data_IF_070271882552
#
_entry.id   IF_070271882552
#
_cell.length_a   1.000
_cell.length_b   1.000
_cell.length_c   1.000
_cell.angle_alpha   90.00
_cell.angle_beta   90.00
_cell.angle_gamma   90.00
#
_symmetry.space_group_name_H-M   'P 1'
#
loop_
_entity.id
_entity.type
_entity.pdbx_description
1 polymer ?
#
# COMPACT_ATOMS: atom_id res chain seq x y z
N UNK A 1 -1.77 -11.65 -18.86
CA UNK A 1 -0.59 -11.08 -17.79
C UNK A 1 -0.66 -10.14 -17.04
N UNK A 2 -0.53 -10.26 -15.94
CA UNK A 2 -0.63 -9.38 -15.14
C UNK A 2 0.89 -8.28 -14.37
N UNK A 3 0.49 -7.34 -15.35
CA UNK A 3 1.78 -6.34 -15.27
C UNK A 3 2.12 -5.96 -13.14
N UNK A 4 3.03 -6.24 -12.66
CA UNK A 4 3.17 -6.03 -11.22
C UNK A 4 4.32 -4.90 -11.35
N UNK A 5 4.56 -4.23 -12.15
CA UNK A 5 5.77 -3.04 -11.96
C UNK A 5 4.70 -1.79 -12.67
N UNK A 6 5.28 -0.94 -12.32
CA UNK A 6 4.95 0.53 -12.72
C UNK A 6 6.17 1.76 -13.60
N UNK A 7 6.30 2.90 -13.39
CA UNK A 7 7.08 3.67 -14.03
C UNK A 7 8.06 3.50 -12.89
N UNK A 8 7.82 4.02 -11.52
CA UNK A 8 8.58 4.32 -10.48
C UNK A 8 9.04 3.10 -9.90
N UNK A 9 8.04 1.94 -9.43
CA UNK A 9 7.78 0.89 -8.71
C UNK A 9 8.06 -0.30 -9.66
N UNK A 10 8.93 -1.41 -9.14
CA UNK A 10 9.47 -2.50 -9.69
C UNK A 10 8.29 -3.45 -8.82
N UNK A 11 8.42 -4.74 -9.62
CA UNK A 11 8.06 -5.63 -9.01
C UNK A 11 8.52 -6.14 -7.27
N UNK A 12 9.64 -6.30 -7.25
CA UNK A 12 10.28 -6.53 -6.36
C UNK A 12 10.07 -6.06 -5.10
N UNK A 13 9.74 -4.86 -4.97
CA UNK A 13 9.25 -3.91 -4.19
C UNK A 13 7.96 -4.85 -3.21
N UNK A 14 7.27 -5.02 -4.51
CA UNK A 14 6.02 -5.60 -3.73
C UNK A 14 5.91 -7.09 -2.84
N UNK A 15 7.11 -7.26 -2.90
CA UNK A 15 7.38 -8.88 -2.91
C UNK A 15 7.31 -9.05 -1.00
N UNK A 16 6.42 -10.24 -1.08
CA UNK A 16 5.70 -10.80 0.48
C UNK A 16 7.26 -10.36 1.72
N UNK A 17 7.44 -9.97 2.45
CA UNK A 17 8.67 -9.86 3.52
C UNK A 17 8.94 -10.80 3.70
N UNK A 18 8.15 -12.31 3.92
CA UNK A 18 8.39 -13.80 4.32
C UNK A 18 9.47 -14.03 3.73
N UNK A 19 10.24 -13.77 2.32
CA UNK A 19 11.28 -14.07 2.36
C UNK A 19 11.21 -15.61 2.00
N UNK A 20 10.19 -15.70 1.72
CA UNK A 20 9.76 -17.70 1.01
C UNK A 20 8.97 -17.85 -0.23
N UNK A 21 7.48 -17.27 0.25
CA UNK A 21 6.74 -17.36 -1.09
C UNK A 21 7.04 -16.84 -2.05
N UNK A 22 7.54 -15.96 -2.44
CA UNK A 22 8.09 -15.18 -3.68
C UNK A 22 6.97 -14.32 -4.13
N UNK A 23 5.79 -14.21 -3.31
CA UNK A 23 4.54 -13.38 -4.43
C UNK A 23 4.71 -12.28 -4.12
N UNK A 24 4.44 -11.06 -4.81
CA UNK A 24 4.98 -10.00 -5.51
C UNK A 24 4.03 -9.09 -6.55
N UNK A 25 2.96 -10.04 -6.47
CA UNK A 25 1.75 -9.44 -7.45
C UNK A 25 0.97 -8.29 -6.62
N UNK A 26 0.83 -7.46 -6.91
CA UNK A 26 0.08 -6.13 -6.77
C UNK A 26 -0.92 -5.52 -7.69
N UNK A 27 -2.64 -5.02 -7.49
CA UNK A 27 -3.30 -5.18 -8.75
C UNK A 27 -2.50 -3.46 -9.79
N UNK A 28 -2.66 -3.83 -11.03
CA UNK A 28 -2.42 -2.80 -11.84
C UNK A 28 -2.85 -1.31 -11.65
N UNK A 29 -4.01 -1.28 -11.11
CA UNK A 29 -4.78 0.21 -10.91
C UNK A 29 -4.08 1.15 -9.69
N UNK A 30 -3.74 -0.57 -8.57
CA UNK A 30 -2.75 0.83 -7.22
C UNK A 30 -1.56 1.26 -7.37
N UNK A 31 -0.56 -0.03 -8.70
CA UNK A 31 0.43 1.00 -8.92
C UNK A 31 0.48 2.00 -9.76
N UNK A 32 -0.59 2.22 -10.63
CA UNK A 32 -0.76 3.06 -11.32
C UNK A 32 -0.78 4.60 -10.07
N UNK A 33 -2.05 4.36 -9.18
CA UNK A 33 -1.75 5.51 -8.34
C UNK A 33 -0.86 5.64 -7.34
N UNK A 34 -0.05 4.64 -7.08
CA UNK A 34 1.73 5.17 -6.70
C UNK A 34 2.77 5.84 -7.12
N UNK A 35 2.22 5.12 -9.19
CA UNK A 35 3.29 6.52 -9.99
C UNK A 35 3.21 7.65 -9.74
N UNK A 36 1.96 7.90 -9.55
CA UNK A 36 0.63 9.25 -9.88
C UNK A 36 1.29 10.14 -8.67
N UNK A 37 1.23 9.33 -7.70
CA UNK A 37 1.12 10.75 -6.25
C UNK A 37 3.03 10.72 -6.14
N UNK A 38 3.64 9.45 -6.45
CA UNK A 38 5.26 9.63 -6.43
C UNK A 38 5.68 11.00 -7.32
N UNK A 39 5.04 11.30 -8.69
CA UNK A 39 4.94 12.39 -9.99
C UNK A 39 4.68 13.48 -9.14
N UNK A 40 3.50 13.29 -8.51
CA UNK A 40 3.29 15.03 -8.03
C UNK A 40 4.11 15.20 -6.69
N UNK A 41 4.23 14.37 -6.21
CA UNK A 41 5.38 14.63 -4.90
C UNK A 41 6.37 15.00 -5.31
N UNK A 42 7.16 14.98 -6.60
CA UNK A 42 8.88 14.63 -6.78
C UNK A 42 9.35 14.28 -6.24
N UNK A 43 9.60 13.43 -5.43
CA UNK A 43 10.45 12.79 -4.47
C UNK A 43 10.13 11.65 -4.26
N UNK A 44 11.35 10.45 -3.70
CA UNK A 44 11.24 9.29 -3.77
C UNK A 44 10.44 8.69 -2.54
N UNK A 45 9.77 7.41 -3.44
CA UNK A 45 9.09 6.66 -1.96
C UNK A 45 9.28 5.04 -2.45
N UNK A 46 9.17 5.01 -0.82
CA UNK A 46 9.11 3.08 -1.01
C UNK A 46 8.03 2.65 -0.81
N UNK A 47 8.01 0.81 -0.81
CA UNK A 47 7.34 0.56 -0.02
C UNK A 47 7.91 -0.28 0.68
N UNK A 48 6.92 -0.15 2.01
CA UNK A 48 7.59 -0.96 3.50
C UNK A 48 7.00 -2.49 3.48
N UNK A 49 5.65 -2.94 2.62
CA UNK A 49 4.94 -3.80 2.95
C UNK A 49 4.36 -3.98 1.78
N UNK A 50 4.03 -4.96 1.16
CA UNK A 50 3.71 -5.18 -0.45
C UNK A 50 2.52 -6.51 -0.14
N UNK A 51 2.47 -6.96 -0.95
CA UNK A 51 1.93 -8.28 -0.49
C UNK A 51 2.49 -9.09 0.90
N UNK A 52 1.19 -9.68 1.56
CA UNK A 52 1.44 -10.22 2.57
C UNK A 52 0.46 -11.47 2.27
N UNK A 53 1.51 -13.13 1.99
CA UNK A 53 0.84 -13.94 2.26
C UNK A 53 0.09 -14.75 3.12
N UNK A 54 -0.98 -15.28 2.84
CA UNK A 54 -2.00 -16.24 4.06
C UNK A 54 -1.46 -17.56 4.59
N UNK A 55 -2.61 -18.43 5.17
CA UNK A 55 -2.27 -19.74 5.75
C UNK A 55 -1.41 -20.50 4.39
N UNK A 56 -2.02 -20.32 3.06
CA UNK A 56 -2.11 -21.06 2.21
C UNK A 56 -0.17 -21.40 1.57
N UNK A 57 0.22 -20.29 2.62
CA UNK A 57 1.95 -20.05 2.28
C UNK A 57 2.57 -20.19 3.76
N UNK A 58 3.40 -19.12 3.91
CA UNK A 58 4.14 -19.51 5.38
C UNK A 58 3.26 -18.37 6.19
N UNK A 59 2.53 -17.81 6.16
CA UNK A 59 0.98 -16.79 6.66
C UNK A 59 1.99 -15.74 7.35
N UNK A 60 2.61 -15.37 6.52
CA UNK A 60 2.96 -13.41 7.24
C UNK A 60 2.07 -13.11 7.65
N UNK A 61 1.01 -12.53 7.13
CA UNK A 61 0.06 -12.13 7.80
C UNK A 61 -0.44 -11.81 9.16
N UNK A 62 -0.46 -13.51 8.92
CA UNK A 62 -0.38 -13.84 10.68
C UNK A 62 0.26 -13.46 12.03
N UNK A 63 1.63 -13.86 11.46
CA UNK A 63 2.90 -13.99 11.82
C UNK A 63 3.21 -12.25 12.43
N UNK A 64 2.61 -11.20 11.59
CA UNK A 64 2.75 -10.28 12.26
C UNK A 64 2.09 -9.14 12.79
N UNK A 65 0.42 -10.08 13.52
CA UNK A 65 -0.52 -9.73 13.73
C UNK A 65 -1.49 -8.82 12.78
N UNK A 66 -1.04 -8.58 11.16
CA UNK A 66 -2.40 -8.44 10.04
C UNK A 66 -3.81 -8.76 10.35
N UNK A 67 -4.66 -7.55 10.10
CA UNK A 67 -5.72 -8.07 9.88
C UNK A 67 -6.57 -9.61 9.36
N UNK A 68 -6.94 -10.05 9.64
CA UNK A 68 -8.01 -10.99 9.11
C UNK A 68 -8.45 -11.12 7.32
N UNK A 69 -9.11 -10.24 7.02
CA UNK A 69 -9.21 -9.48 6.00
C UNK A 69 -8.49 -8.63 5.49
N UNK A 70 -7.28 -8.50 6.21
CA UNK A 70 -6.08 -7.26 5.86
C UNK A 70 -5.99 -7.80 3.57
N UNK A 71 -6.27 -6.52 2.92
CA UNK A 71 -6.09 -6.37 2.05
C UNK A 71 -4.08 -6.21 1.18
N UNK A 72 -3.74 -6.93 2.48
CA UNK A 72 -2.24 -7.16 1.60
C UNK A 72 -2.58 -8.41 1.42
N UNK A 73 -3.33 -9.45 1.64
CA UNK A 73 -3.63 -11.08 1.56
C UNK A 73 -4.25 -11.05 -0.29
N UNK A 74 -3.08 -12.16 -0.89
CA UNK A 74 -3.71 -12.35 -2.29
C UNK A 74 -4.81 -12.60 -1.83
N UNK A 75 -5.73 -12.04 -3.33
CA UNK A 75 -7.12 -12.35 -3.99
C UNK A 75 -6.90 -13.24 -5.40
N UNK A 76 -7.79 -13.92 -5.40
CA UNK A 76 -8.37 -14.52 -6.87
C UNK A 76 -7.15 -15.61 -7.13
N UNK A 77 -6.99 -16.30 -8.22
CA UNK A 77 -6.47 -17.53 -8.83
C UNK A 77 -4.62 -16.64 -8.95
N UNK A 78 -4.90 -15.79 -8.98
CA UNK A 78 -3.54 -14.72 -9.73
C UNK A 78 -3.02 -14.30 -8.64
N UNK A 79 -3.39 -14.40 -7.21
CA UNK A 79 -2.99 -14.02 -6.15
C UNK A 79 -1.87 -12.82 -6.06
N UNK A 80 -2.96 -11.74 -6.27
CA UNK A 80 -2.37 -10.30 -6.38
C UNK A 80 -3.60 -9.61 -5.09
N UNK A 81 -2.18 -8.71 -4.50
CA UNK A 81 -2.68 -8.04 -3.49
C UNK A 81 -3.39 -6.92 -4.16
N UNK A 82 -4.33 -6.28 -3.32
CA UNK A 82 -4.89 -4.98 -3.22
C UNK A 82 -4.81 -3.77 -2.51
N UNK A 83 -4.03 -3.93 -1.65
CA UNK A 83 -2.66 -3.02 -0.78
C UNK A 83 -1.41 -3.19 -0.16
N UNK A 84 -1.40 -1.99 -0.28
CA UNK A 84 0.08 -1.34 0.39
C UNK A 84 0.84 -0.58 1.57
N UNK A 85 1.88 -0.75 2.05
CA UNK A 85 1.97 -0.06 2.77
C UNK A 85 3.10 0.86 1.87
N UNK A 86 3.26 2.13 1.98
CA UNK A 86 3.72 3.33 1.58
C UNK A 86 4.58 4.29 2.21
N UNK A 87 5.70 4.42 1.86
CA UNK A 87 6.78 5.86 2.67
C UNK A 87 7.39 6.67 2.08
N UNK A 88 7.36 7.52 2.44
CA UNK A 88 9.32 8.43 2.09
C UNK A 88 10.80 7.85 2.19
N UNK A 89 11.22 7.05 1.15
CA UNK A 89 12.49 6.84 0.70
C UNK A 89 13.31 7.48 2.19
N UNK A 90 12.90 8.68 2.12
CA UNK A 90 14.44 9.95 3.07
C UNK A 90 13.53 9.68 4.55
N UNK A 91 13.83 9.16 5.56
CA UNK A 91 13.60 9.04 6.69
C UNK A 91 12.93 10.20 7.01
N UNK A 92 13.99 11.56 6.92
CA UNK A 92 13.91 12.95 7.17
C UNK A 92 12.74 13.71 6.93
N UNK A 93 12.18 13.29 5.97
CA UNK A 93 10.67 13.30 5.40
C UNK A 93 9.42 13.13 5.59
N UNK A 94 9.52 12.10 6.59
CA UNK A 94 8.76 11.70 7.29
C UNK A 94 7.95 12.61 8.78
N UNK A 95 7.86 13.80 8.60
CA UNK A 95 7.18 15.11 9.24
C UNK A 95 5.35 14.46 9.25
N UNK A 96 5.24 14.70 10.38
CA UNK A 96 3.65 14.80 10.07
C UNK A 96 2.74 15.88 8.89
N UNK A 97 3.46 16.60 8.41
CA UNK A 97 2.53 17.46 7.42
C UNK A 97 2.76 16.73 5.95
N UNK A 98 4.48 16.22 5.67
CA UNK A 98 4.81 15.21 4.40
C UNK A 98 3.83 13.85 4.79
N UNK A 99 3.68 13.56 5.87
CA UNK A 99 3.01 12.58 5.38
C UNK A 99 1.52 12.91 5.26
N UNK A 100 1.05 13.53 6.00
CA UNK A 100 -0.53 14.16 5.37
C UNK A 100 -0.41 14.53 3.83
N UNK A 101 0.98 15.40 3.17
CA UNK A 101 0.51 15.36 1.86
C UNK A 101 1.02 14.30 1.17
N UNK A 102 1.58 12.96 1.69
CA UNK A 102 1.22 11.68 0.72
C UNK A 102 -0.22 10.92 0.70
N UNK A 103 -0.44 11.21 2.15
CA UNK A 103 -2.11 11.05 2.11
C UNK A 103 -2.94 11.40 0.99
N UNK A 104 -2.98 13.08 0.91
CA UNK A 104 -3.48 13.99 -0.18
C UNK A 104 -3.13 13.55 -1.89
N UNK A 105 -1.87 13.11 -1.90
CA UNK A 105 -1.38 12.90 -3.26
C UNK A 105 -1.99 11.51 -3.72
N UNK A 106 -2.31 10.41 -2.47
CA UNK A 106 -2.93 8.89 -3.26
C UNK A 106 -4.10 9.24 -3.36
N UNK A 107 -5.10 10.16 -2.11
CA UNK A 107 -6.45 10.12 -2.56
C UNK A 107 -6.50 11.00 -3.88
N UNK A 108 -6.06 11.95 -4.45
CA UNK A 108 -6.28 12.33 -5.03
C UNK A 108 -5.74 11.88 -6.77
N UNK A 109 -4.88 10.99 -6.65
CA UNK A 109 -4.24 10.29 -7.71
C UNK A 109 -5.43 8.79 -7.57
N UNK A 110 -5.89 8.43 -6.57
CA UNK A 110 -6.77 7.38 -6.38
C UNK A 110 -7.97 7.52 -7.08
N UNK A 111 -8.80 8.83 -7.68
CA UNK A 111 -9.94 9.27 -7.72
C UNK A 111 -10.30 8.37 -9.01
N UNK A 112 -11.25 7.90 -9.68
CA UNK A 112 -12.73 7.87 -8.73
C UNK A 112 -13.09 6.53 -8.11
N UNK A 113 -11.95 5.79 -7.78
CA UNK A 113 -11.98 4.06 -7.20
C UNK A 113 -12.20 4.62 -5.74
N UNK A 114 -12.82 3.95 -4.84
CA UNK A 114 -13.18 3.95 -3.98
C UNK A 114 -11.53 3.03 -2.89
N UNK A 115 -10.82 4.04 -2.49
CA UNK A 115 -9.52 3.72 -1.44
C UNK A 115 -9.75 3.37 0.00
N UNK A 116 -9.18 2.14 0.17
CA UNK A 116 -8.75 2.18 2.12
C UNK A 116 -7.50 3.24 1.93
N UNK A 117 -7.68 3.75 3.08
CA UNK A 117 -6.62 4.78 3.27
C UNK A 117 -6.52 4.96 5.13
N UNK A 118 -5.12 4.75 5.23
CA UNK A 118 -4.92 4.36 6.61
C UNK A 118 -3.29 5.71 7.06
N UNK A 119 -4.03 6.22 8.24
CA UNK A 119 -2.26 7.00 8.11
C UNK A 119 -1.76 6.67 9.37
N UNK A 120 -0.14 6.33 9.56
CA UNK A 120 0.70 5.94 10.23
C UNK A 120 1.60 7.00 10.66
N UNK A 121 2.33 7.02 11.77
CA UNK A 121 3.22 8.31 11.83
C UNK A 121 4.34 8.00 10.95
N UNK A 122 4.48 6.94 10.61
CA UNK A 122 5.76 6.29 9.41
C UNK A 122 5.37 6.01 7.90
N UNK A 123 4.04 5.60 7.75
CA UNK A 123 3.42 5.23 6.49
C UNK A 123 2.29 5.62 6.39
N UNK A 124 1.83 5.01 4.93
CA UNK A 124 0.33 5.40 4.81
C UNK A 124 -0.18 3.81 4.25
N UNK A 125 -1.14 3.08 4.49
CA UNK A 125 -1.49 2.40 4.20
C UNK A 125 -2.20 2.36 2.87
N UNK A 126 -2.67 2.07 1.71
CA UNK A 126 -3.48 2.50 0.30
C UNK A 126 -3.90 1.07 0.12
N UNK A 127 -4.88 1.29 -0.10
CA UNK A 127 -5.74 0.04 -1.40
C UNK A 127 -6.85 0.19 -2.04
N UNK A 128 -6.69 -0.43 -2.92
CA UNK A 128 -8.15 -0.35 -4.32
C UNK A 128 -9.38 -1.15 -4.09
N UNK A 129 -9.98 -1.35 -2.54
CA UNK A 129 -11.08 -2.31 -1.98
C UNK A 129 -12.09 -2.15 -2.78
N UNK A 130 -12.02 -0.61 -3.66
CA UNK A 130 -13.60 -0.29 -4.38
C UNK A 130 -13.71 -1.24 -5.53
N UNK A 131 -12.44 -2.06 -5.92
CA UNK A 131 -12.63 -2.72 -7.35
C UNK A 131 -13.00 -4.06 -6.69
N UNK A 132 -12.76 -4.50 -5.58
CA UNK A 132 -13.51 -5.46 -5.03
C UNK A 132 -14.99 -5.68 -4.28
N UNK A 133 -15.45 -4.59 -4.59
CA UNK A 133 -16.81 -4.31 -4.09
C UNK A 133 -17.03 -3.67 -3.10
N UNK A 134 -15.57 -3.47 -1.84
CA UNK A 134 -15.72 -2.69 -0.87
C UNK A 134 -16.29 -1.39 -1.11
N UNK A 135 -16.84 -1.37 -0.02
CA UNK A 135 -16.64 0.97 0.02
C UNK A 135 -15.33 1.32 0.65
N UNK A 136 -15.68 2.48 0.37
CA UNK A 136 -14.07 3.63 0.90
C UNK A 136 -14.09 3.47 2.81
N UNK A 137 -12.77 3.24 3.00
CA UNK A 137 -12.47 3.60 4.28
C UNK A 137 -11.15 4.52 4.53
N UNK A 138 -11.45 4.61 5.25
CA UNK A 138 -10.21 6.44 6.24
C UNK A 138 -10.43 6.30 7.46
N UNK A 139 -9.01 5.84 8.13
CA UNK A 139 -8.56 5.81 9.70
C UNK A 139 -7.10 6.20 9.65
N UNK A 140 -7.39 6.74 11.00
CA UNK A 140 -5.73 6.92 11.21
C UNK A 140 -4.90 6.36 12.68
N UNK A 141 -3.83 6.08 12.76
CA UNK A 141 -3.34 5.63 13.90
C UNK A 141 -3.67 6.40 15.30
N UNK A 142 -3.88 6.18 16.58
CA UNK A 142 -3.97 7.05 17.17
C UNK A 142 -3.04 7.66 17.94
N UNK A 143 -1.16 7.52 17.69
CA UNK A 143 -0.61 7.76 18.25
C UNK A 143 -0.13 8.99 16.84
N UNK A 144 -1.34 9.25 15.52
CA UNK A 144 -0.74 10.22 14.53
C UNK A 144 -0.57 10.87 15.36
N UNK A 145 0.72 12.32 15.06
CA UNK A 145 0.82 14.04 15.74
C UNK A 145 0.39 14.56 14.66
N UNK A 146 -0.93 14.45 14.32
CA UNK A 146 -1.55 15.79 13.76
C UNK A 146 -0.72 17.00 13.35
N UNK A 147 -0.31 18.04 12.53
CA UNK A 147 0.33 19.19 12.24
C UNK A 147 -0.65 19.82 13.20
N UNK A 148 0.33 21.05 13.52
CA UNK A 148 -0.78 21.98 14.30
C UNK A 148 -0.41 23.71 13.63
#
# INVERSE_FOLDING_TARGET
MVMNSGKWFKADEFKCNCGKCGLNTVHPELIKILDRARDHLGTPLRINSGVRCGPQHTDYNGQIGGAKNSMHLPQGDDLIGFGVDITYSQSAKRSPLNMTRLWMALEDAGRPIKLGLGLYPSWIHVDVRGLLGRGEARWQDKYFPWPR
#
